data_IF_057151341407
#
_entry.id   IF_057151341407
#
_cell.length_a   1.000
_cell.length_b   1.000
_cell.length_c   1.000
_cell.angle_alpha   90.00
_cell.angle_beta   90.00
_cell.angle_gamma   90.00
#
_symmetry.space_group_name_H-M   'P 1'
#
loop_
_entity.id
_entity.type
_entity.pdbx_description
1 polymer ?
#
# COMPACT_ATOMS: atom_id res chain seq x y z
N UNK A 1 -67.08 14.20 27.61
CA UNK A 1 -65.77 13.48 27.23
C UNK A 1 -65.88 12.16 27.67
N UNK A 2 -65.99 11.14 27.07
CA UNK A 2 -65.55 10.91 25.86
C UNK A 2 -66.14 10.29 24.94
N UNK A 3 -67.19 10.70 23.47
CA UNK A 3 -67.76 9.79 22.72
C UNK A 3 -67.55 10.11 21.02
N UNK A 4 -66.57 10.87 21.00
CA UNK A 4 -66.63 11.74 19.66
C UNK A 4 -65.43 11.10 19.14
N UNK A 5 -64.12 9.97 19.65
CA UNK A 5 -63.17 9.40 18.78
C UNK A 5 -63.16 8.71 18.41
N UNK A 6 -64.35 7.91 18.51
CA UNK A 6 -64.16 6.51 17.84
C UNK A 6 -65.12 6.10 16.59
N UNK A 7 -65.91 7.28 16.02
CA UNK A 7 -66.62 7.46 15.21
C UNK A 7 -65.87 8.21 13.66
N UNK A 8 -64.29 9.55 14.47
CA UNK A 8 -63.48 10.16 13.01
C UNK A 8 -62.52 9.07 13.34
N UNK A 9 -62.28 7.73 14.10
CA UNK A 9 -61.24 6.85 13.94
C UNK A 9 -61.50 5.88 12.68
N UNK A 10 -63.07 4.88 12.84
CA UNK A 10 -63.75 4.33 11.81
C UNK A 10 -63.96 5.01 10.36
N UNK A 11 -64.09 6.18 10.88
CA UNK A 11 -64.31 6.98 9.22
C UNK A 11 -62.63 7.37 8.29
N UNK A 12 -61.89 7.67 9.33
CA UNK A 12 -60.68 7.79 8.44
C UNK A 12 -59.73 6.41 8.24
N UNK A 13 -60.19 5.36 8.93
CA UNK A 13 -59.50 4.31 8.36
C UNK A 13 -60.22 3.46 7.57
N UNK A 14 -61.80 3.29 7.19
CA UNK A 14 -62.50 3.55 5.73
C UNK A 14 -62.22 4.18 4.62
N UNK A 15 -61.55 5.15 4.80
CA UNK A 15 -61.21 6.30 3.71
C UNK A 15 -59.56 5.96 3.35
N UNK A 16 -58.97 5.74 4.42
CA UNK A 16 -57.91 4.78 3.93
C UNK A 16 -57.19 3.44 3.19
N UNK A 17 -58.85 3.14 4.34
CA UNK A 17 -58.64 1.25 2.77
C UNK A 17 -59.19 1.67 1.64
N UNK A 18 -60.18 2.27 1.43
CA UNK A 18 -60.28 2.98 -0.32
C UNK A 18 -59.22 3.36 -1.07
N UNK A 19 -58.50 4.41 -0.19
CA UNK A 19 -57.17 4.78 -0.90
C UNK A 19 -55.93 3.58 -1.11
N UNK A 20 -55.72 2.71 -0.68
CA UNK A 20 -55.05 1.85 -0.60
C UNK A 20 -55.30 0.77 -1.58
N UNK A 21 -56.93 0.09 -1.97
CA UNK A 21 -56.91 -0.26 -2.96
C UNK A 21 -57.19 0.19 -4.30
N UNK A 22 -57.21 1.55 -4.32
CA UNK A 22 -56.99 2.51 -5.54
C UNK A 22 -55.75 2.27 -6.21
N UNK A 23 -54.84 2.87 -5.07
CA UNK A 23 -53.24 2.07 -5.53
C UNK A 23 -52.84 1.14 -5.44
N UNK A 24 -53.49 0.18 -4.90
CA UNK A 24 -53.22 -1.37 -5.47
C UNK A 24 -53.46 -1.52 -6.85
N UNK A 25 -54.36 -1.11 -7.25
CA UNK A 25 -55.44 -0.88 -8.80
C UNK A 25 -54.04 -0.60 -9.85
N UNK A 26 -53.95 0.55 -9.15
CA UNK A 26 -52.71 1.55 -10.17
C UNK A 26 -51.45 0.78 -10.67
N UNK A 27 -50.89 -0.06 -9.23
CA UNK A 27 -49.90 -0.70 -9.09
C UNK A 27 -49.72 -2.00 -10.01
N UNK A 28 -51.09 -2.63 -9.72
CA UNK A 28 -50.96 -3.65 -10.94
C UNK A 28 -51.20 -3.03 -12.29
N UNK A 29 -51.64 -1.68 -12.81
CA UNK A 29 -52.03 -1.74 -14.20
C UNK A 29 -50.84 -0.93 -14.67
N UNK A 30 -49.93 -0.73 -14.06
CA UNK A 30 -49.01 -0.15 -14.21
C UNK A 30 -47.79 -1.14 -14.67
N UNK A 31 -47.40 -1.99 -13.63
CA UNK A 31 -47.05 -3.53 -13.94
C UNK A 31 -47.12 -4.17 -15.05
N UNK A 32 -48.60 -4.07 -15.34
CA UNK A 32 -48.87 -4.98 -16.45
C UNK A 32 -48.51 -4.11 -17.91
N UNK A 33 -48.55 -2.72 -17.92
CA UNK A 33 -48.31 -2.06 -19.13
C UNK A 33 -46.91 -2.20 -19.09
N UNK A 34 -46.19 -1.82 -18.42
CA UNK A 34 -44.42 -2.42 -18.25
C UNK A 34 -44.21 -3.87 -19.06
N UNK A 35 -44.63 -4.63 -18.06
CA UNK A 35 -44.67 -5.75 -18.53
C UNK A 35 -44.45 -6.14 -20.01
N UNK A 36 -46.02 -5.58 -20.77
CA UNK A 36 -46.79 -5.39 -21.71
C UNK A 36 -45.66 -4.89 -22.95
N UNK A 37 -45.25 -3.64 -22.33
CA UNK A 37 -43.98 -2.24 -22.97
C UNK A 37 -42.95 -3.44 -22.93
N UNK A 38 -42.76 -3.71 -22.09
CA UNK A 38 -40.94 -4.85 -22.61
C UNK A 38 -40.74 -6.14 -23.23
N UNK A 39 -42.54 -7.11 -23.36
CA UNK A 39 -42.41 -7.90 -24.23
C UNK A 39 -42.79 -7.13 -25.38
N UNK A 40 -42.99 -6.03 -25.73
CA UNK A 40 -43.54 -5.56 -27.09
C UNK A 40 -41.35 -4.94 -27.55
N UNK A 41 -41.02 -4.34 -27.17
CA UNK A 41 -39.57 -4.41 -27.43
C UNK A 41 -38.80 -5.23 -27.38
N UNK A 42 -38.56 -6.12 -26.56
CA UNK A 42 -38.04 -7.26 -26.61
C UNK A 42 -38.51 -7.98 -27.32
N UNK A 43 -39.27 -7.83 -28.17
CA UNK A 43 -39.78 -8.77 -29.52
C UNK A 43 -39.44 -8.09 -30.76
N UNK A 44 -38.71 -6.60 -30.15
CA UNK A 44 -38.05 -5.32 -31.41
C UNK A 44 -36.75 -5.38 -31.49
N UNK A 45 -35.77 -6.03 -30.27
CA UNK A 45 -34.89 -6.34 -30.19
C UNK A 45 -34.09 -6.80 -31.36
N UNK A 46 -33.55 -6.23 -32.58
CA UNK A 46 -33.37 -6.78 -33.68
C UNK A 46 -31.95 -7.41 -33.45
N UNK A 47 -31.10 -8.79 -34.25
CA UNK A 47 -30.62 -9.60 -34.21
C UNK A 47 -28.95 -8.79 -34.30
N UNK A 48 -29.30 -7.50 -34.97
CA UNK A 48 -27.70 -5.99 -34.98
C UNK A 48 -27.67 -5.79 -33.50
N UNK A 49 -28.30 -5.37 -33.10
CA UNK A 49 -28.59 -4.53 -31.58
C UNK A 49 -27.58 -5.86 -30.42
N UNK A 50 -28.00 -6.98 -30.82
CA UNK A 50 -27.49 -7.81 -29.88
C UNK A 50 -26.39 -8.07 -30.25
N UNK A 51 -25.30 -7.94 -31.74
CA UNK A 51 -24.34 -8.35 -32.09
C UNK A 51 -23.49 -6.77 -31.57
N UNK A 52 -24.14 -5.71 -31.84
CA UNK A 52 -23.02 -4.53 -31.08
C UNK A 52 -22.85 -4.89 -29.41
N UNK A 53 -24.28 -4.94 -29.02
CA UNK A 53 -23.86 -5.42 -27.00
C UNK A 53 -23.17 -6.86 -27.33
N UNK A 54 -22.57 -7.68 -27.90
CA UNK A 54 -22.02 -8.90 -27.95
C UNK A 54 -20.63 -8.16 -27.84
N UNK A 55 -20.24 -7.29 -29.24
CA UNK A 55 -19.10 -6.36 -29.48
C UNK A 55 -18.27 -5.72 -28.69
N UNK A 56 -19.41 -5.03 -27.77
CA UNK A 56 -18.87 -4.16 -26.76
C UNK A 56 -18.56 -5.30 -25.42
N UNK A 57 -19.51 -6.59 -25.35
CA UNK A 57 -18.95 -7.09 -24.17
C UNK A 57 -17.63 -7.77 -24.28
N UNK A 58 -17.33 -7.94 -25.46
CA UNK A 58 -16.12 -8.79 -25.60
C UNK A 58 -14.83 -7.56 -26.15
N UNK A 59 -14.96 -6.38 -26.25
CA UNK A 59 -14.12 -5.23 -26.11
C UNK A 59 -13.90 -5.03 -24.90
N UNK A 60 -14.42 -4.89 -23.87
CA UNK A 60 -14.33 -5.04 -21.93
C UNK A 60 -13.96 -5.99 -21.84
N UNK A 61 -14.56 -7.31 -21.96
CA UNK A 61 -13.64 -8.29 -21.83
C UNK A 61 -11.96 -8.18 -22.37
N UNK A 62 -12.17 -7.82 -23.22
CA UNK A 62 -10.38 -8.20 -23.75
C UNK A 62 -9.57 -6.76 -22.90
N UNK A 63 -10.22 -6.04 -22.77
CA UNK A 63 -9.59 -4.41 -22.50
C UNK A 63 -9.11 -4.85 -20.60
N UNK A 64 -10.44 -5.31 -19.83
CA UNK A 64 -9.96 -5.93 -18.68
C UNK A 64 -8.75 -6.78 -18.47
N UNK A 65 -9.21 -8.08 -19.70
CA UNK A 65 -7.87 -8.67 -18.99
C UNK A 65 -6.67 -8.28 -19.28
N UNK A 66 -6.48 -7.43 -20.52
CA UNK A 66 -5.20 -6.70 -20.65
C UNK A 66 -4.66 -5.93 -19.76
N UNK A 67 -5.95 -5.09 -18.88
CA UNK A 67 -5.61 -4.45 -17.83
C UNK A 67 -4.97 -5.55 -16.72
N UNK A 68 -5.94 -6.40 -16.07
CA UNK A 68 -5.87 -7.46 -15.52
C UNK A 68 -3.53 -7.83 -15.65
N UNK A 69 -3.61 -8.47 -16.72
CA UNK A 69 -2.51 -8.45 -17.32
C UNK A 69 -1.07 -7.71 -16.39
N UNK A 70 -1.39 -6.40 -17.08
CA UNK A 70 -0.91 -4.99 -16.74
C UNK A 70 -0.06 -4.76 -15.38
N UNK A 71 -1.40 -5.00 -14.58
CA UNK A 71 -1.56 -4.52 -13.20
C UNK A 71 -0.99 -6.37 -12.44
N UNK A 72 -1.20 -7.24 -12.84
CA UNK A 72 -0.61 -8.16 -11.54
C UNK A 72 0.93 -8.02 -12.20
N UNK A 73 1.53 -8.55 -13.68
CA UNK A 73 3.26 -7.68 -13.75
C UNK A 73 3.54 -6.56 -13.22
N UNK A 74 3.11 -5.64 -12.99
CA UNK A 74 3.72 -4.02 -11.90
C UNK A 74 3.68 -4.63 -10.86
N UNK A 75 2.46 -4.81 -10.51
CA UNK A 75 2.36 -4.82 -8.58
C UNK A 75 2.96 -6.45 -8.50
N UNK A 76 3.67 -7.57 -9.02
CA UNK A 76 4.39 -8.30 -8.68
C UNK A 76 5.54 -7.94 -8.37
N UNK A 77 6.30 -7.18 -9.48
CA UNK A 77 7.85 -6.36 -9.23
C UNK A 77 7.86 -5.09 -8.67
N UNK A 78 6.26 -4.15 -8.38
CA UNK A 78 6.83 -3.13 -7.40
C UNK A 78 6.98 -3.94 -5.65
N UNK A 79 6.32 -5.02 -5.63
CA UNK A 79 6.22 -5.30 -4.35
C UNK A 79 7.55 -6.00 -3.92
N UNK A 80 7.94 -6.87 -5.10
CA UNK A 80 9.37 -7.44 -4.57
C UNK A 80 10.50 -6.63 -4.53
N UNK A 81 10.58 -5.57 -5.50
CA UNK A 81 11.65 -4.12 -5.35
C UNK A 81 11.36 -3.56 -3.78
N UNK A 82 10.28 -3.17 -3.99
CA UNK A 82 9.80 -2.14 -2.85
C UNK A 82 10.29 -3.41 -0.87
N UNK A 83 9.86 -4.56 -1.21
CA UNK A 83 10.51 -5.35 -0.33
C UNK A 83 12.49 -5.56 -0.22
N UNK A 84 12.93 -5.86 -0.93
CA UNK A 84 14.29 -5.52 -1.24
C UNK A 84 14.34 -3.83 -0.98
N UNK A 85 13.95 -3.12 -1.43
CA UNK A 85 14.90 -2.16 -0.52
C UNK A 85 14.54 -2.12 1.21
N UNK A 86 13.37 -2.24 1.78
CA UNK A 86 13.18 -2.40 3.25
C UNK A 86 14.30 -3.29 3.81
N UNK A 87 14.68 -4.52 3.33
CA UNK A 87 16.03 -5.30 3.91
C UNK A 87 16.70 -5.04 3.71
N UNK A 88 17.25 -3.92 2.66
CA UNK A 88 18.60 -3.85 2.46
C UNK A 88 18.79 -2.32 2.83
N UNK A 89 17.63 -1.18 3.65
CA UNK A 89 17.61 -0.45 4.22
C UNK A 89 17.42 -0.75 5.97
N UNK A 90 16.90 -1.85 6.58
CA UNK A 90 16.94 -2.33 7.67
C UNK A 90 18.64 -3.12 7.77
N UNK A 91 19.16 -3.57 6.90
CA UNK A 91 20.76 -3.98 7.22
C UNK A 91 21.46 -2.70 7.61
N UNK A 92 21.24 -1.29 6.75
CA UNK A 92 21.85 -0.50 6.78
C UNK A 92 21.49 0.08 8.28
N UNK A 93 20.32 0.38 8.70
CA UNK A 93 20.15 0.62 10.05
C UNK A 93 21.17 -0.30 11.07
N UNK A 94 20.90 -1.61 11.10
CA UNK A 94 21.66 -2.43 12.18
C UNK A 94 23.06 -1.86 12.02
N UNK A 95 24.11 -1.81 10.36
CA UNK A 95 25.33 -1.40 10.91
C UNK A 95 25.35 -0.31 11.44
N UNK A 96 24.55 0.90 11.14
CA UNK A 96 24.60 2.06 11.97
C UNK A 96 24.68 1.86 13.47
N UNK A 97 23.97 1.06 14.00
CA UNK A 97 23.44 0.70 15.33
C UNK A 97 24.52 0.07 15.84
N UNK A 98 24.96 -1.01 15.44
CA UNK A 98 26.85 -1.75 15.75
C UNK A 98 27.49 -0.45 15.54
N UNK A 99 28.06 0.02 14.78
CA UNK A 99 29.42 0.92 14.49
C UNK A 99 28.96 2.35 15.91
N UNK A 100 27.15 2.97 15.71
CA UNK A 100 27.48 3.71 16.75
C UNK A 100 27.76 3.22 18.22
N UNK A 101 27.00 2.24 17.89
CA UNK A 101 27.38 1.31 19.73
C UNK A 101 29.15 1.36 19.75
N UNK A 102 29.57 0.70 18.90
CA UNK A 102 31.21 1.15 19.40
C UNK A 102 31.74 1.92 19.35
N UNK A 103 31.04 3.30 18.50
CA UNK A 103 31.57 4.76 19.22
C UNK A 103 31.43 4.90 20.49
N UNK A 104 30.13 4.82 20.67
CA UNK A 104 29.82 4.74 22.03
C UNK A 104 30.59 4.11 23.23
N UNK A 105 31.24 3.04 23.16
CA UNK A 105 31.51 2.03 23.98
C UNK A 105 32.96 2.66 23.97
N UNK A 106 33.66 3.26 22.94
CA UNK A 106 35.05 3.97 22.89
C UNK A 106 35.05 4.87 23.54
N UNK A 107 34.10 6.33 23.80
CA UNK A 107 33.80 6.90 24.15
C UNK A 107 33.76 7.27 25.55
N UNK A 108 32.85 5.79 26.21
CA UNK A 108 32.75 5.82 27.54
C UNK A 108 34.16 5.29 28.17
N UNK A 109 35.44 4.45 27.46
CA UNK A 109 36.49 4.58 27.84
C UNK A 109 36.16 2.79 27.87
N UNK A 110 35.70 2.47 27.77
CA UNK A 110 35.61 0.92 28.04
C UNK A 110 36.72 0.10 27.80
N UNK A 111 37.36 -0.41 29.00
CA UNK A 111 38.55 -1.72 28.76
C UNK A 111 37.98 -2.34 27.61
N UNK A 112 38.81 -2.72 26.50
CA UNK A 112 39.26 -3.51 25.59
C UNK A 112 39.34 -5.12 26.14
N UNK A 113 38.80 -5.53 27.26
CA UNK A 113 38.89 -6.28 27.72
C UNK A 113 37.92 -6.86 28.14
N UNK A 114 36.27 -5.91 27.96
CA UNK A 114 34.78 -6.11 28.15
C UNK A 114 34.57 -7.00 26.61
N UNK A 115 34.06 -8.50 27.08
CA UNK A 115 33.54 -9.46 25.91
C UNK A 115 32.86 -8.82 24.81
N UNK A 116 31.83 -8.18 25.42
CA UNK A 116 31.19 -7.29 24.55
C UNK A 116 31.73 -6.20 23.47
N UNK A 117 32.85 -5.53 23.79
CA UNK A 117 33.34 -4.67 23.09
C UNK A 117 34.11 -5.63 22.39
N UNK A 118 35.26 -6.93 22.73
CA UNK A 118 35.32 -7.71 22.15
C UNK A 118 34.17 -8.02 20.37
N UNK A 119 33.14 -8.53 20.93
CA UNK A 119 31.98 -9.23 20.15
C UNK A 119 31.59 -8.08 19.27
N UNK A 120 31.30 -6.95 19.31
CA UNK A 120 31.03 -6.12 18.45
C UNK A 120 32.03 -5.98 17.08
N UNK A 121 33.05 -5.46 17.98
CA UNK A 121 34.67 -5.22 17.07
C UNK A 121 34.75 -6.13 16.34
N UNK A 122 34.61 -7.95 16.68
CA UNK A 122 34.52 -8.90 15.90
C UNK A 122 33.63 -8.84 14.48
N UNK A 123 32.12 -8.45 14.95
CA UNK A 123 31.31 -8.32 13.77
C UNK A 123 31.78 -7.10 13.25
N UNK A 124 32.11 -6.14 13.84
CA UNK A 124 32.18 -4.82 12.72
C UNK A 124 34.07 -4.30 11.91
N UNK A 125 34.70 -5.23 12.73
CA UNK A 125 35.46 -5.54 12.27
C UNK A 125 36.11 -5.13 10.60
N UNK A 126 35.72 -6.05 10.33
CA UNK A 126 35.70 -6.53 8.39
C UNK A 126 34.91 -5.22 7.84
N UNK A 127 33.68 -4.43 8.31
CA UNK A 127 33.09 -3.52 7.92
C UNK A 127 33.63 -2.33 7.91
N UNK A 128 34.62 -2.37 9.13
CA UNK A 128 36.03 -1.34 9.20
C UNK A 128 37.38 -1.35 8.92
N UNK A 129 37.97 -1.97 8.47
CA UNK A 129 38.48 -2.92 7.92
C UNK A 129 39.71 -1.74 6.82
N UNK A 130 38.59 -1.34 5.78
CA UNK A 130 39.02 -0.78 5.06
C UNK A 130 39.12 1.02 5.30
N UNK A 131 38.73 0.43 6.06
CA UNK A 131 39.08 2.74 6.97
C UNK A 131 39.97 2.66 7.70
N UNK A 132 39.85 1.89 8.24
CA UNK A 132 41.41 1.81 9.09
C UNK A 132 42.63 1.85 8.65
N UNK A 133 42.69 1.12 6.93
CA UNK A 133 44.00 1.32 6.57
C UNK A 133 43.53 2.44 5.63
N UNK A 134 42.78 3.27 5.69
CA UNK A 134 43.01 4.23 5.01
C UNK A 134 43.17 5.84 5.67
N UNK A 135 43.01 5.68 6.90
CA UNK A 135 42.96 7.09 8.10
C UNK A 135 44.03 6.63 8.67
N UNK A 136 45.00 5.88 8.77
CA UNK A 136 46.19 5.06 9.99
C UNK A 136 45.26 6.07 11.27
N UNK A 137 45.57 4.60 12.03
CA UNK A 137 45.53 4.74 13.34
C UNK A 137 46.17 5.37 14.42
N UNK A 138 46.97 6.41 14.59
CA UNK A 138 48.17 7.08 15.86
C UNK A 138 47.22 6.30 17.14
N UNK A 139 47.81 5.23 17.55
CA UNK A 139 47.53 4.73 18.36
C UNK A 139 48.72 5.42 19.80
N UNK A 140 48.51 6.56 20.16
CA UNK A 140 49.10 7.26 21.08
C UNK A 140 48.53 7.28 22.19
N UNK A 141 48.75 6.02 23.24
CA UNK A 141 48.35 6.33 24.87
C UNK A 141 47.03 6.88 24.77
N UNK A 142 46.29 5.20 25.77
CA UNK A 142 45.37 5.50 26.45
C UNK A 142 44.22 5.36 26.45
N UNK A 143 43.49 6.66 25.49
CA UNK A 143 42.65 7.10 25.00
C UNK A 143 42.75 6.70 23.28
N UNK A 144 41.76 5.83 22.89
CA UNK A 144 42.06 5.33 21.76
C UNK A 144 40.52 5.83 21.13
N UNK A 145 40.83 7.15 20.21
CA UNK A 145 39.84 7.90 19.79
C UNK A 145 40.15 7.50 18.58
N UNK A 146 38.92 6.19 18.20
CA UNK A 146 38.83 5.91 17.12
C UNK A 146 38.33 6.83 15.96
N UNK A 147 38.86 8.19 15.49
CA UNK A 147 38.12 8.96 14.92
C UNK A 147 37.96 8.27 13.29
N UNK A 148 38.21 7.08 12.75
CA UNK A 148 38.19 5.80 12.38
C UNK A 148 36.51 5.26 12.02
N UNK A 149 35.82 5.07 13.39
CA UNK A 149 34.94 5.08 13.44
C UNK A 149 33.49 6.04 13.23
N UNK A 150 33.52 7.41 13.60
CA UNK A 150 33.09 8.65 13.25
C UNK A 150 33.39 9.01 11.54
N UNK A 151 34.07 8.41 10.88
CA UNK A 151 34.18 8.53 9.63
C UNK A 151 33.69 7.36 8.80
N UNK A 152 34.06 6.27 9.11
CA UNK A 152 32.76 5.22 8.98
C UNK A 152 31.77 5.25 8.74
N UNK A 153 30.99 5.97 9.83
CA UNK A 153 29.39 6.53 9.91
C UNK A 153 29.30 7.20 8.70
N UNK A 154 30.20 8.46 9.07
CA UNK A 154 29.73 9.60 7.79
C UNK A 154 29.43 8.81 6.40
N UNK A 155 30.89 7.68 6.12
CA UNK A 155 31.05 7.24 4.38
C UNK A 155 29.76 6.34 4.64
N UNK A 156 29.27 5.26 5.86
CA UNK A 156 27.60 4.60 5.15
C UNK A 156 26.64 5.41 5.47
N UNK A 157 26.31 6.46 6.09
CA UNK A 157 24.92 7.36 5.78
C UNK A 157 24.99 7.49 4.06
N UNK A 158 26.62 8.12 3.89
CA UNK A 158 26.70 8.64 2.31
C UNK A 158 26.48 7.57 1.30
N UNK A 159 26.61 6.35 1.66
CA UNK A 159 26.72 5.00 0.80
C UNK A 159 24.74 5.14 0.76
N UNK A 160 24.28 5.00 2.18
CA UNK A 160 22.67 4.57 2.47
C UNK A 160 22.44 5.75 1.65
N UNK A 161 22.47 7.06 1.52
CA UNK A 161 21.83 7.97 0.76
C UNK A 161 22.01 7.50 -1.06
N UNK A 162 23.24 7.50 -1.04
CA UNK A 162 23.81 7.02 -2.48
C UNK A 162 23.05 5.87 -3.15
N UNK A 163 22.14 5.04 -2.19
CA UNK A 163 21.40 3.73 -2.75
C UNK A 163 19.95 3.79 -2.83
N UNK A 164 19.73 4.70 -1.61
CA UNK A 164 18.06 5.15 -1.23
C UNK A 164 17.71 6.48 -2.61
N UNK A 165 18.73 6.84 -2.96
CA UNK A 165 18.79 7.71 -4.13
C UNK A 165 18.31 7.40 -5.23
N UNK A 166 19.64 6.01 -6.13
CA UNK A 166 19.42 5.08 -6.51
C UNK A 166 18.20 4.26 -7.05
N UNK A 167 17.82 3.94 -5.91
CA UNK A 167 16.12 3.03 -5.79
C UNK A 167 15.35 4.11 -6.11
N UNK A 168 15.01 5.50 -5.94
CA UNK A 168 14.14 6.27 -5.75
C UNK A 168 14.33 6.76 -7.69
N UNK A 169 15.65 6.86 -8.28
CA UNK A 169 15.96 6.96 -9.41
C UNK A 169 15.23 5.81 -10.54
N UNK A 170 15.24 4.55 -10.39
CA UNK A 170 14.95 3.67 -10.86
C UNK A 170 13.36 3.18 -10.51
N UNK A 171 12.92 3.93 -8.93
CA UNK A 171 11.37 3.55 -9.25
C UNK A 171 10.67 5.02 -9.94
N UNK A 172 10.87 6.33 -9.76
CA UNK A 172 10.11 7.21 -10.42
C UNK A 172 10.59 7.44 -11.70
N UNK A 173 11.39 6.62 -12.37
CA UNK A 173 11.47 6.76 -13.73
C UNK A 173 10.25 6.15 -14.35
N UNK A 174 9.29 5.30 -13.77
CA UNK A 174 8.49 4.52 -14.82
C UNK A 174 7.23 5.09 -14.28
N UNK A 175 6.70 6.42 -14.31
CA UNK A 175 5.66 7.27 -14.06
C UNK A 175 5.67 8.18 -15.21
N UNK A 176 6.50 8.19 -15.83
CA UNK A 176 6.10 8.63 -17.39
C UNK A 176 6.47 7.98 -18.37
N UNK A 177 5.22 6.92 -18.43
CA UNK A 177 5.28 6.99 -20.19
C UNK A 177 3.27 7.41 -20.49
#
# INVERSE_FOLDING_TARGET
MPLSEDVETNSVLLDEERRQASHQEVKASVDDDVNSSIKRESARVEPEESAEVAEVAHQLRQKSVREAVGTERELGRGRAAARISQVVDYVFYLIYGLIALEFMLGLMGARAGNGFVQFIGAVTGPLLAPFERIVGTPSSGGFQVHISYLFALVVYVLIHLAINGAFRLVAHRKVTV
#
